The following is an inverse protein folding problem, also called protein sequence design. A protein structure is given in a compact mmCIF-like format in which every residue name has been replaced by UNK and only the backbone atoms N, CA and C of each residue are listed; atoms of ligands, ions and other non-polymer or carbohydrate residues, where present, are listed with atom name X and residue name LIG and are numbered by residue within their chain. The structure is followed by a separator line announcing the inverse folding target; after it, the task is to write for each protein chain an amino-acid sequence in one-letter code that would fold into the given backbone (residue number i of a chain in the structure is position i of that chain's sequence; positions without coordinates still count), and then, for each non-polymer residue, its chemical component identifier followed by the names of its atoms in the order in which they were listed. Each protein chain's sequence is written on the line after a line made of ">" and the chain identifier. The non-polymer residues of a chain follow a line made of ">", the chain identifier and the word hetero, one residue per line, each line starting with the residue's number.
data_IF_628677782320
#
_entry.id   IF_628677782320
#
_cell.length_a   1.000
_cell.length_b   1.000
_cell.length_c   1.000
_cell.angle_alpha   90.00
_cell.angle_beta   90.00
_cell.angle_gamma   90.00
#
_symmetry.space_group_name_H-M   'P 1'
#
loop_
_entity.id
_entity.type
_entity.pdbx_description
1 polymer ?
#
# COMPACT_ATOMS: atom_id res chain seq x y z
N UNK A 1 7.18 6.28 -6.18
CA UNK A 1 8.18 5.62 -5.87
C UNK A 1 7.26 4.55 -4.32
N UNK A 2 7.86 3.10 -5.13
CA UNK A 2 6.60 2.33 -3.76
C UNK A 2 7.70 2.16 -2.54
N UNK A 3 7.02 1.93 -1.53
CA UNK A 3 7.46 1.80 -0.37
C UNK A 3 8.71 0.66 0.15
N UNK A 4 8.02 -0.13 -0.63
CA UNK A 4 8.36 -1.61 -0.18
C UNK A 4 9.94 -1.87 -1.24
N UNK A 5 9.55 -1.94 -2.46
CA UNK A 5 10.58 -2.22 -3.51
C UNK A 5 11.83 -1.19 -3.57
N UNK A 6 11.24 -0.16 -3.33
CA UNK A 6 11.90 1.73 -3.59
C UNK A 6 12.04 1.83 -5.18
N UNK A 7 11.64 1.45 -6.17
CA UNK A 7 11.18 1.59 -7.78
C UNK A 7 10.57 2.85 -7.58
N UNK A 8 10.32 3.29 -8.86
CA UNK A 8 9.62 4.34 -9.61
C UNK A 8 8.69 3.75 -10.29
N UNK A 9 7.34 4.48 -10.05
CA UNK A 9 6.43 3.75 -11.08
C UNK A 9 5.24 4.64 -11.13
N UNK A 10 4.64 4.83 -12.34
CA UNK A 10 3.61 5.97 -12.81
C UNK A 10 2.56 5.89 -11.78
N UNK A 11 1.86 6.67 -11.64
CA UNK A 11 0.76 7.36 -10.98
C UNK A 11 -0.49 6.05 -10.92
N UNK A 12 -0.65 6.04 -12.53
CA UNK A 12 -1.48 4.58 -12.92
C UNK A 12 -1.14 3.19 -12.60
N UNK A 13 0.02 2.86 -12.16
CA UNK A 13 0.71 1.51 -12.10
C UNK A 13 0.69 1.65 -10.09
N UNK A 14 0.11 2.92 -9.75
CA UNK A 14 0.44 3.09 -7.66
C UNK A 14 -0.75 2.62 -7.41
N UNK A 15 -0.85 2.06 -6.50
CA UNK A 15 -2.82 1.93 -5.28
C UNK A 15 -2.04 2.46 -3.97
N UNK A 16 -2.76 3.21 -3.36
CA UNK A 16 -3.10 3.63 -1.51
C UNK A 16 -3.63 2.58 -1.32
N UNK A 17 -3.12 1.77 -0.14
CA UNK A 17 -3.39 0.82 1.03
C UNK A 17 -2.95 1.22 2.35
N UNK A 18 -3.90 0.27 3.32
CA UNK A 18 -4.03 0.69 4.60
C UNK A 18 -2.61 -0.08 5.26
N UNK A 19 -1.51 0.78 6.00
CA UNK A 19 -0.43 -0.21 6.53
C UNK A 19 -0.70 -0.96 7.26
N UNK A 20 -1.60 -1.03 8.69
CA UNK A 20 -2.44 -2.02 9.10
C UNK A 20 -3.84 -1.95 8.25
N UNK A 21 -3.85 -3.27 8.37
CA UNK A 21 -5.33 -3.77 7.37
C UNK A 21 -6.68 -3.69 8.20
N UNK A 22 -7.56 -2.92 7.64
CA UNK A 22 -8.69 -2.81 8.37
C UNK A 22 -9.56 -3.77 9.15
N UNK A 23 -9.06 -5.54 8.98
CA UNK A 23 -9.33 -6.20 9.80
C UNK A 23 -9.08 -6.51 10.68
N UNK A 24 -7.82 -5.62 11.40
CA UNK A 24 -6.85 -5.71 12.40
C UNK A 24 -6.95 -3.81 13.15
N UNK A 25 -8.05 -3.34 12.81
CA UNK A 25 -8.15 -2.56 13.08
C UNK A 25 -7.86 -1.19 12.43
N UNK A 26 -7.21 -1.18 11.27
CA UNK A 26 -6.48 -0.05 11.26
C UNK A 26 -7.39 1.17 10.45
N UNK A 27 -7.16 2.50 10.51
CA UNK A 27 -8.24 3.21 10.58
C UNK A 27 -7.88 3.93 9.17
N UNK A 28 -8.62 4.82 7.84
CA UNK A 28 -8.68 5.71 7.35
C UNK A 28 -7.97 6.41 7.88
N UNK A 29 -6.81 6.99 7.29
CA UNK A 29 -6.14 8.31 7.81
C UNK A 29 -4.83 8.37 7.28
N UNK A 30 -4.27 9.77 6.89
CA UNK A 30 -2.86 9.82 6.19
C UNK A 30 -2.01 9.12 6.80
N UNK A 31 -1.71 8.76 8.55
CA UNK A 31 -0.86 7.98 9.11
C UNK A 31 -0.82 6.66 8.65
N UNK A 32 -1.87 6.02 8.18
CA UNK A 32 -2.26 4.29 8.06
C UNK A 32 -2.62 4.31 6.65
N UNK A 33 -2.21 5.27 5.75
CA UNK A 33 -2.19 4.96 3.69
C UNK A 33 -0.82 5.05 3.41
N UNK A 34 -0.77 3.97 2.39
CA UNK A 34 0.93 4.20 1.98
C UNK A 34 0.51 3.74 0.34
N UNK A 35 1.25 4.15 -0.95
CA UNK A 35 1.48 4.23 -1.88
C UNK A 35 2.38 2.73 -2.22
N UNK A 36 1.87 2.15 -2.95
CA UNK A 36 2.34 0.93 -3.06
C UNK A 36 2.71 0.59 -4.85
N UNK A 37 3.79 0.24 -5.14
CA UNK A 37 2.85 -0.62 -6.69
C UNK A 37 1.80 -1.54 -6.05
N UNK A 38 0.99 -2.09 -7.20
CA UNK A 38 0.47 -2.86 -8.16
C UNK A 38 0.76 -4.23 -7.68
N UNK A 39 2.05 -4.46 -7.55
CA UNK A 39 2.29 -6.09 -7.56
C UNK A 39 2.69 -6.41 -6.10
N UNK A 40 3.24 -5.59 -5.46
CA UNK A 40 3.65 -5.33 -3.53
C UNK A 40 2.04 -4.99 -2.65
N UNK A 41 1.60 -4.29 -3.94
CA UNK A 41 0.14 -4.32 -3.19
C UNK A 41 -0.69 -5.12 -2.62
N UNK A 42 -1.22 -5.89 -3.99
CA UNK A 42 -1.45 -7.70 -4.20
C UNK A 42 -1.11 -8.73 -3.73
N UNK A 43 0.10 -8.72 -3.11
CA UNK A 43 0.84 -9.57 -2.70
C UNK A 43 0.88 -9.43 -1.15
N UNK A 44 0.60 -8.12 -0.95
CA UNK A 44 0.31 -8.07 0.41
C UNK A 44 -0.82 -8.52 1.39
N UNK A 45 -2.15 -8.56 0.44
CA UNK A 45 -3.13 -8.92 1.04
C UNK A 45 -3.03 -10.88 1.59
N UNK A 46 -2.72 -10.92 2.68
CA UNK A 46 -2.98 -12.11 3.33
C UNK A 46 -1.55 -12.55 4.68
N UNK A 47 -0.99 -11.57 4.57
CA UNK A 47 -0.83 -11.21 6.00
C UNK A 47 -1.51 -10.49 6.96
#
# INVERSE_FOLDING_TARGET
>A
MCQVCKEHFEIEEMEGDHIIAWKDGGKTNENNLMMLCKFNNRTKSGK
#
